data_IF_482932543037
#
_entry.id   IF_482932543037
#
_cell.length_a   1.000
_cell.length_b   1.000
_cell.length_c   1.000
_cell.angle_alpha   90.00
_cell.angle_beta   90.00
_cell.angle_gamma   90.00
#
_symmetry.space_group_name_H-M   'P 1'
#
loop_
_entity.id
_entity.type
_entity.pdbx_description
1 polymer ?
#
# COMPACT_ATOMS: atom_id res chain seq x y z
N UNK A 1 -24.66 19.43 -3.91
CA UNK A 1 -24.52 18.09 -3.55
C UNK A 1 -23.56 17.11 -3.56
N UNK A 2 -23.04 17.18 -2.55
CA UNK A 2 -21.78 15.55 -2.71
C UNK A 2 -23.06 14.09 -3.06
N UNK A 3 -22.61 13.81 -3.84
CA UNK A 3 -23.03 12.37 -4.50
C UNK A 3 -22.59 11.15 -3.17
N UNK A 4 -23.62 10.56 -2.39
CA UNK A 4 -23.35 9.80 -1.64
C UNK A 4 -22.93 8.46 -1.83
N UNK A 5 -21.29 8.56 -2.22
CA UNK A 5 -20.80 7.12 -2.50
C UNK A 5 -20.54 5.97 -1.71
N UNK A 6 -21.85 5.23 -2.16
CA UNK A 6 -21.52 3.99 -1.46
C UNK A 6 -20.38 3.32 -1.94
N UNK A 7 -19.42 2.91 -1.36
CA UNK A 7 -17.54 2.42 -1.04
C UNK A 7 -18.29 1.27 -1.05
N UNK A 8 -18.35 0.07 -1.67
CA UNK A 8 -18.80 -1.23 -1.63
C UNK A 8 -17.52 -2.40 -1.71
N UNK A 9 -17.86 -3.67 -2.66
CA UNK A 9 -16.94 -5.02 -2.48
C UNK A 9 -16.16 -4.53 -3.95
N UNK A 10 -16.92 -3.94 -4.66
CA UNK A 10 -16.41 -3.22 -5.87
C UNK A 10 -15.47 -2.34 -5.92
N UNK A 11 -15.46 -1.25 -5.30
CA UNK A 11 -14.56 -0.40 -4.65
C UNK A 11 -13.39 -0.93 -4.11
N UNK A 12 -13.44 -1.97 -3.08
CA UNK A 12 -12.45 -3.25 -2.29
C UNK A 12 -12.43 -3.54 -3.72
N UNK A 13 -12.40 -4.81 -4.13
CA UNK A 13 -11.47 -5.18 -5.52
C UNK A 13 -10.91 -4.04 -6.40
N UNK A 14 -11.28 -3.50 -6.92
CA UNK A 14 -10.46 -1.95 -7.83
C UNK A 14 -9.73 -1.79 -6.88
N UNK A 15 -9.53 -1.36 -5.85
CA UNK A 15 -8.18 -1.00 -4.91
C UNK A 15 -7.51 -2.42 -4.50
N UNK A 16 -7.37 -3.58 -4.32
CA UNK A 16 -6.73 -4.79 -4.52
C UNK A 16 -5.90 -4.90 -6.10
N UNK A 17 -7.01 -4.64 -7.08
CA UNK A 17 -6.48 -4.91 -8.64
C UNK A 17 -4.82 -4.02 -8.51
N UNK A 18 -5.33 -2.31 -7.79
CA UNK A 18 -4.38 -1.81 -7.91
C UNK A 18 -3.42 -1.74 -7.13
N UNK A 19 -3.96 -2.05 -5.76
CA UNK A 19 -2.38 -2.67 -5.33
C UNK A 19 -1.25 -3.58 -5.79
N UNK A 20 -1.99 -4.66 -6.50
CA UNK A 20 -1.48 -5.86 -7.19
C UNK A 20 -0.46 -5.12 -8.59
N UNK A 21 -1.46 -4.31 -9.48
CA UNK A 21 -0.63 -4.07 -10.71
C UNK A 21 0.05 -2.68 -10.52
N UNK A 22 -0.01 -2.25 -9.57
CA UNK A 22 1.48 -0.93 -9.27
C UNK A 22 2.42 -1.74 -8.78
N UNK A 23 2.80 -2.78 -8.01
CA UNK A 23 3.60 -3.77 -7.41
C UNK A 23 4.17 -3.90 -8.85
N UNK A 24 3.45 -4.87 -9.89
CA UNK A 24 4.21 -5.44 -10.58
C UNK A 24 4.45 -4.09 -11.76
N UNK A 25 3.94 -2.93 -12.25
CA UNK A 25 4.42 -2.03 -12.61
C UNK A 25 6.00 -1.12 -11.74
N UNK A 26 6.01 -1.50 -10.36
CA UNK A 26 7.20 -0.93 -9.44
C UNK A 26 8.42 -1.78 -10.13
N UNK A 27 8.30 -3.25 -10.40
CA UNK A 27 9.18 -3.76 -10.62
C UNK A 27 10.03 -3.55 -11.99
N UNK A 28 8.93 -3.43 -13.02
CA UNK A 28 9.17 -3.19 -14.35
C UNK A 28 10.15 -1.82 -14.23
N UNK A 29 9.40 -1.22 -13.44
CA UNK A 29 10.23 0.54 -13.83
C UNK A 29 11.56 0.04 -13.10
N UNK A 30 11.90 -0.17 -11.85
CA UNK A 30 13.13 -0.46 -11.48
C UNK A 30 14.16 -1.14 -12.34
N UNK A 31 13.95 -2.49 -12.67
CA UNK A 31 14.61 -2.59 -14.05
C UNK A 31 15.07 -2.13 -14.85
N UNK A 32 14.13 -1.58 -15.65
CA UNK A 32 14.29 0.01 -16.56
C UNK A 32 15.27 1.08 -15.86
N UNK A 33 15.65 1.34 -14.34
CA UNK A 33 16.47 2.05 -14.13
C UNK A 33 15.47 3.34 -14.30
N UNK A 34 14.64 3.06 -13.59
CA UNK A 34 13.09 4.51 -13.05
C UNK A 34 13.43 4.19 -11.61
N UNK A 35 14.11 4.54 -10.97
CA UNK A 35 14.35 3.89 -9.42
C UNK A 35 13.27 4.86 -8.60
N UNK A 36 13.31 6.12 -9.07
CA UNK A 36 12.21 7.24 -8.18
C UNK A 36 11.19 6.63 -9.00
N UNK A 37 10.83 6.60 -9.69
CA UNK A 37 9.45 6.36 -10.20
C UNK A 37 8.77 4.92 -9.77
N UNK A 38 9.57 3.99 -9.82
CA UNK A 38 9.15 2.36 -8.79
C UNK A 38 8.90 2.79 -7.74
N UNK A 39 9.88 3.31 -6.92
CA UNK A 39 9.52 3.45 -5.40
C UNK A 39 7.82 4.17 -4.93
N UNK A 40 7.52 5.42 -6.03
CA UNK A 40 6.21 6.18 -6.30
C UNK A 40 5.18 4.95 -6.76
N UNK A 41 5.23 3.78 -7.16
CA UNK A 41 4.40 2.79 -7.47
C UNK A 41 4.34 1.57 -6.20
N UNK A 42 5.14 1.32 -5.04
CA UNK A 42 5.35 0.81 -4.39
C UNK A 42 4.33 1.41 -3.17
N UNK A 43 4.68 3.01 -3.04
CA UNK A 43 3.88 3.78 -2.52
C UNK A 43 2.46 3.70 -2.41
N UNK A 44 2.00 3.79 -4.02
CA UNK A 44 1.04 3.78 -4.34
C UNK A 44 0.00 2.10 -4.08
N UNK A 45 0.66 1.46 -4.68
CA UNK A 45 0.34 0.03 -3.79
C UNK A 45 -0.12 -0.12 -2.25
N UNK A 46 0.68 0.21 -1.72
CA UNK A 46 0.22 0.49 -0.29
C UNK A 46 -1.06 0.90 0.18
N UNK A 47 -0.71 2.16 -0.57
CA UNK A 47 -1.97 2.75 -0.89
C UNK A 47 -3.03 2.55 -1.00
N UNK A 48 -3.24 1.38 -2.19
CA UNK A 48 -4.43 0.89 -2.82
C UNK A 48 -4.68 -0.46 -1.67
N UNK A 49 -3.94 -1.34 -1.05
CA UNK A 49 -4.23 -2.23 0.06
C UNK A 49 -5.09 -1.52 1.66
N UNK A 50 -4.23 -0.42 1.75
CA UNK A 50 -4.81 0.67 2.91
C UNK A 50 -6.44 1.17 2.82
N UNK A 51 -6.63 1.52 1.58
CA UNK A 51 -7.89 1.75 0.91
C UNK A 51 -8.65 0.62 1.16
N UNK A 52 -8.71 -0.41 0.72
CA UNK A 52 -9.26 -1.69 0.46
C UNK A 52 -9.91 -1.92 2.15
N UNK A 53 -8.34 -1.60 3.35
CA UNK A 53 -8.76 -1.86 4.47
C UNK A 53 -9.60 -1.36 5.42
N UNK A 54 -9.28 0.43 4.93
CA UNK A 54 -10.38 0.96 5.56
C UNK A 54 -11.67 1.13 4.76
N UNK A 55 -12.35 -0.06 4.27
CA UNK A 55 -13.84 0.13 3.14
C UNK A 55 -14.29 -0.83 4.06
N UNK A 56 -13.48 -2.09 3.85
CA UNK A 56 -13.44 -3.32 4.70
C UNK A 56 -13.38 -3.35 6.08
N UNK A 57 -13.16 -2.33 6.55
CA UNK A 57 -13.12 -1.89 7.87
C UNK A 57 -13.79 -1.06 9.26
N UNK A 58 -13.73 -0.48 7.64
CA UNK A 58 -14.55 1.18 7.75
C UNK A 58 -15.64 1.24 9.06
N UNK A 59 -16.57 0.44 9.34
CA UNK A 59 -17.20 0.06 10.95
C UNK A 59 -16.61 0.61 12.21
N UNK A 60 -15.49 -0.24 12.18
CA UNK A 60 -14.86 -0.71 13.46
C UNK A 60 -14.02 0.60 13.64
N UNK A 61 -13.48 1.01 12.41
CA UNK A 61 -12.78 2.38 12.57
C UNK A 61 -13.59 3.54 12.97
N UNK A 62 -14.73 3.84 12.99
CA UNK A 62 -15.50 4.80 13.05
C UNK A 62 -15.87 4.63 14.69
N UNK A 63 -15.63 3.54 15.41
CA UNK A 63 -16.19 3.35 16.72
C UNK A 63 -14.54 3.61 16.88
N UNK A 64 -13.85 3.69 16.86
CA UNK A 64 -12.51 4.03 17.66
C UNK A 64 -12.36 5.91 17.59
N UNK A 65 -12.98 6.51 16.52
CA UNK A 65 -12.91 8.00 16.50
C UNK A 65 -13.34 8.52 17.79
N UNK A 66 -12.35 9.46 18.07
CA UNK A 66 -12.22 10.06 19.64
C UNK A 66 -13.50 11.53 19.72
N UNK A 67 -14.47 11.78 18.14
CA UNK A 67 -15.37 12.34 18.04
C UNK A 67 -15.65 12.68 16.75
N UNK A 68 -17.13 13.64 16.90
CA UNK A 68 -18.13 13.33 15.74
C UNK A 68 -16.83 13.72 14.17
N UNK A 69 -16.14 14.49 14.35
CA UNK A 69 -15.21 15.31 12.76
C UNK A 69 -14.27 14.16 12.43
N UNK A 70 -13.96 13.28 13.68
CA UNK A 70 -12.82 12.11 14.01
C UNK A 70 -13.62 11.36 12.56
N UNK A 71 -14.88 10.86 13.25
CA UNK A 71 -16.13 9.66 12.43
C UNK A 71 -16.67 10.72 11.32
N UNK A 72 -16.86 11.57 10.98
CA UNK A 72 -17.01 12.01 9.76
C UNK A 72 -15.43 12.30 8.97
N UNK A 73 -14.66 12.19 9.45
CA UNK A 73 -13.32 11.94 8.51
C UNK A 73 -13.01 10.77 8.16
N UNK A 74 -12.93 9.59 8.76
CA UNK A 74 -12.95 8.00 8.93
C UNK A 74 -14.19 7.80 7.67
N UNK A 75 -15.79 7.81 7.66
CA UNK A 75 -16.81 7.64 7.05
C UNK A 75 -16.20 8.69 5.37
N UNK A 76 -16.01 9.84 5.08
CA UNK A 76 -15.58 10.31 4.35
C UNK A 76 -14.27 10.34 3.33
N UNK A 77 -13.26 10.22 4.28
CA UNK A 77 -12.24 10.58 3.57
C UNK A 77 -10.82 9.58 3.58
N UNK A 78 -11.09 8.99 4.76
CA UNK A 78 -9.90 8.26 5.28
C UNK A 78 -9.58 6.41 3.79
N UNK A 79 -10.76 6.61 3.17
CA UNK A 79 -10.71 5.51 2.34
C UNK A 79 -9.34 6.09 0.80
N UNK A 80 -9.28 7.18 0.95
CA UNK A 80 -8.38 7.98 0.10
C UNK A 80 -6.99 7.86 0.64
N UNK A 81 -6.92 7.36 2.07
CA UNK A 81 -5.11 6.90 2.32
C UNK A 81 -4.10 8.74 2.42
N UNK A 82 -4.88 9.81 2.73
CA UNK A 82 -3.61 10.67 2.65
C UNK A 82 -2.37 10.45 3.58
N UNK A 83 -1.52 10.59 2.91
CA UNK A 83 0.04 10.37 3.07
C UNK A 83 -0.07 10.98 4.47
N UNK A 84 -0.11 11.85 5.01
CA UNK A 84 0.03 12.61 6.54
C UNK A 84 -0.84 11.69 7.95
N UNK A 85 -1.92 10.71 6.48
CA UNK A 85 -2.56 10.56 7.88
C UNK A 85 -2.28 8.48 8.05
N UNK A 86 -1.09 8.06 7.07
CA UNK A 86 -1.09 6.73 6.98
C UNK A 86 -0.56 6.35 8.49
N UNK A 87 0.19 7.25 9.06
CA UNK A 87 0.50 6.29 10.41
C UNK A 87 -0.85 6.44 11.45
N UNK A 88 -1.40 7.60 11.22
CA UNK A 88 -2.82 7.39 12.16
C UNK A 88 -4.14 6.48 11.40
N UNK A 89 -3.62 5.86 10.82
CA UNK A 89 -4.48 4.51 9.98
C UNK A 89 -4.00 3.34 10.33
N UNK A 90 -2.59 3.33 10.91
CA UNK A 90 -1.91 1.98 10.78
C UNK A 90 -2.03 2.24 12.50
N UNK A 91 -2.17 3.40 13.37
CA UNK A 91 -2.63 2.85 14.57
C UNK A 91 -4.03 2.43 14.99
N UNK A 92 -4.74 3.01 14.31
CA UNK A 92 -6.33 2.23 14.24
C UNK A 92 -6.37 0.74 13.54
N UNK A 93 -6.19 0.36 12.51
CA UNK A 93 -5.77 -0.81 12.31
C UNK A 93 -4.80 -1.66 13.21
N UNK A 94 -4.13 -1.35 13.68
CA UNK A 94 -3.27 -2.43 15.47
C UNK A 94 -4.75 -2.43 15.92
N UNK A 95 -5.65 -1.48 16.54
CA UNK A 95 -6.30 -1.58 17.36
C UNK A 95 -7.51 -1.98 16.82
N UNK A 96 -7.84 -2.97 15.85
CA UNK A 96 -8.67 -3.94 14.93
C UNK A 96 -8.18 -4.99 14.44
N UNK A 97 -6.87 -5.53 14.92
CA UNK A 97 -5.78 -6.43 15.13
C UNK A 97 -5.59 -7.25 13.57
N UNK A 98 -4.89 -5.54 12.81
CA UNK A 98 -4.34 -5.10 11.80
C UNK A 98 -2.95 -4.88 12.10
N UNK A 99 -2.09 -5.72 10.94
CA UNK A 99 -0.90 -5.36 11.46
C UNK A 99 -0.42 -5.40 10.18
N UNK A 100 0.10 -3.87 9.74
CA UNK A 100 0.70 -2.54 8.61
C UNK A 100 1.58 -1.99 8.86
N UNK A 101 2.20 -1.80 9.92
CA UNK A 101 3.37 -1.14 10.63
C UNK A 101 4.36 -1.23 9.65
N UNK A 102 4.89 -2.20 9.60
CA UNK A 102 6.43 -2.28 8.00
C UNK A 102 6.11 -1.98 7.47
N UNK A 103 4.79 -2.60 6.22
CA UNK A 103 4.52 -1.65 4.84
C UNK A 103 4.13 -0.18 4.87
N UNK A 104 3.68 0.30 5.93
CA UNK A 104 3.79 1.79 6.03
C UNK A 104 4.72 2.46 6.40
N UNK A 105 5.69 2.50 7.34
CA UNK A 105 6.67 2.60 7.64
C UNK A 105 8.10 2.43 6.02
N UNK A 106 8.05 1.78 5.23
CA UNK A 106 8.75 1.18 4.77
C UNK A 106 8.59 2.24 3.11
N UNK A 107 7.08 1.82 3.23
CA UNK A 107 6.66 2.94 2.02
C UNK A 107 6.31 4.62 2.19
N UNK A 108 6.77 4.90 3.27
CA UNK A 108 6.85 6.65 3.66
C UNK A 108 8.28 6.74 3.74
N UNK A 109 9.19 5.90 3.78
CA UNK A 109 10.38 6.00 3.41
C UNK A 109 11.03 6.33 1.98
N UNK A 110 10.13 4.80 1.14
CA UNK A 110 10.15 4.91 -0.13
C UNK A 110 9.50 6.12 -0.90
N UNK A 111 8.74 7.07 0.01
CA UNK A 111 7.89 8.35 -0.94
C UNK A 111 9.27 9.61 -0.61
N UNK A 112 9.78 8.88 0.84
CA UNK A 112 10.79 9.98 0.74
C UNK A 112 12.19 10.32 -0.19
N UNK A 113 12.59 8.99 -0.89
CA UNK A 113 13.51 8.71 -1.65
C UNK A 113 12.92 9.54 -3.12
N UNK A 114 11.76 8.46 -3.08
CA UNK A 114 11.16 9.15 -4.36
C UNK A 114 10.78 10.66 -4.76
N UNK A 115 10.48 11.73 -3.75
CA UNK A 115 10.82 13.17 -3.78
C UNK A 115 12.13 13.34 -3.97
N UNK A 116 13.13 13.16 -3.26
CA UNK A 116 14.41 13.69 -2.62
C UNK A 116 15.59 13.07 -3.01
N UNK A 117 15.69 11.64 -3.54
CA UNK A 117 16.54 10.80 -4.07
C UNK A 117 17.62 10.53 -2.91
N UNK A 118 18.68 10.58 -3.22
CA UNK A 118 19.71 10.42 -2.17
C UNK A 118 20.26 11.42 -0.95
N UNK A 119 19.60 12.31 -1.14
CA UNK A 119 19.58 13.57 -0.38
C UNK A 119 19.33 13.19 1.00
N UNK A 120 20.28 12.68 1.70
CA UNK A 120 20.69 12.54 3.15
C UNK A 120 19.14 13.30 4.21
N UNK A 121 19.58 14.78 4.07
CA UNK A 121 18.82 15.46 4.49
C UNK A 121 17.40 15.14 4.84
N UNK A 122 16.97 14.73 3.58
CA UNK A 122 15.70 14.25 3.49
C UNK A 122 15.13 13.04 3.22
N UNK A 123 15.86 11.71 3.01
CA UNK A 123 15.92 10.51 2.59
C UNK A 123 16.73 9.42 3.41
N UNK A 124 16.12 8.72 4.03
CA UNK A 124 17.46 8.00 4.93
C UNK A 124 18.08 6.65 3.92
N UNK A 125 17.79 6.69 2.72
CA UNK A 125 18.63 5.68 1.69
C UNK A 125 19.84 6.27 1.22
N UNK A 126 20.94 5.78 1.08
CA UNK A 126 22.17 5.76 0.89
C UNK A 126 22.71 4.68 -0.41
N UNK A 127 22.13 3.86 -0.70
CA UNK A 127 22.58 3.29 -2.14
C UNK A 127 20.83 2.34 -2.50
N UNK A 128 20.60 2.73 -3.98
CA UNK A 128 20.25 1.46 -5.12
C UNK A 128 19.87 0.33 -4.28
N UNK A 129 20.76 -0.28 -3.61
CA UNK A 129 20.00 -1.70 -3.19
C UNK A 129 19.11 -1.05 -2.21
N UNK A 130 19.63 -0.53 -0.90
CA UNK A 130 18.96 -0.55 0.03
C UNK A 130 17.26 -0.29 0.24
N UNK A 131 17.27 0.69 -1.53
CA UNK A 131 15.86 0.75 -2.04
C UNK A 131 15.21 -0.50 -2.40
N UNK A 132 16.29 -1.34 -3.21
CA UNK A 132 15.60 -2.34 -3.92
C UNK A 132 14.94 -3.35 -2.64
N UNK A 133 16.00 -3.70 -1.64
CA UNK A 133 15.16 -4.81 -0.71
C UNK A 133 14.24 -3.79 0.22
N UNK A 134 14.16 -2.39 0.53
CA UNK A 134 12.59 -2.02 1.25
C UNK A 134 11.41 -2.61 0.22
N UNK A 135 12.30 -2.05 -1.34
CA UNK A 135 10.95 -2.46 -2.41
C UNK A 135 10.23 -3.92 -2.18
N UNK A 136 11.75 -4.71 -2.33
CA UNK A 136 11.09 -5.95 -2.32
C UNK A 136 10.39 -6.88 -0.69
N UNK A 137 10.63 -6.41 0.25
CA UNK A 137 10.09 -6.60 1.25
C UNK A 137 8.17 -5.95 1.17
N UNK A 138 7.92 -4.90 1.00
CA UNK A 138 7.14 -4.53 0.55
C UNK A 138 5.94 -5.13 -0.34
N UNK A 139 6.86 -5.37 -1.45
CA UNK A 139 6.03 -6.15 -2.49
C UNK A 139 5.80 -7.51 -2.74
N UNK A 140 6.35 -8.35 -1.58
CA UNK A 140 6.16 -9.29 -0.87
C UNK A 140 5.02 -9.66 -0.15
N UNK A 141 4.92 -8.71 0.96
CA UNK A 141 3.94 -8.25 1.89
C UNK A 141 2.63 -8.41 1.17
N UNK A 142 2.49 -7.53 0.06
CA UNK A 142 0.70 -7.35 -0.39
C UNK A 142 0.10 -8.24 -0.49
N UNK A 143 0.81 -9.51 -1.32
CA UNK A 143 -0.25 -10.70 -1.29
C UNK A 143 -0.80 -11.34 -0.06
N UNK A 144 0.18 -11.48 0.39
CA UNK A 144 -0.01 -12.13 2.04
C UNK A 144 -0.76 -11.27 2.67
N UNK A 145 -0.64 -9.95 2.64
CA UNK A 145 -1.97 -9.18 3.38
C UNK A 145 -3.22 -9.09 2.94
N UNK A 146 -3.37 -8.84 1.40
CA UNK A 146 -4.33 -9.49 0.75
C UNK A 146 -5.15 -10.77 1.01
N UNK A 147 -4.25 -12.28 1.45
CA UNK A 147 -5.26 -13.21 1.18
C UNK A 147 -5.65 -13.14 2.90
N UNK A 148 -4.53 -12.61 3.91
CA UNK A 148 -4.91 -12.35 5.26
C UNK A 148 -6.26 -11.62 5.77
N UNK A 149 -6.58 -10.88 5.25
CA UNK A 149 -7.69 -10.06 5.30
C UNK A 149 -8.79 -9.79 4.46
N UNK A 150 -8.18 -10.24 3.27
CA UNK A 150 -9.62 -10.21 1.99
C UNK A 150 -10.41 -12.00 2.17
N UNK A 151 -11.25 -12.34 1.61
CA UNK A 151 -12.08 -13.54 1.31
C UNK A 151 -11.44 -13.78 -0.46
N UNK A 152 -10.41 -13.90 -0.89
CA UNK A 152 -10.41 -14.03 -2.52
C UNK A 152 -10.91 -15.55 -3.20
N UNK A 153 -11.87 -15.31 -3.87
CA UNK A 153 -12.07 -16.29 -4.29
C UNK A 153 -12.47 -15.71 -6.45
N UNK A 154 -11.90 -14.85 -6.49
CA UNK A 154 -11.74 -13.70 -7.88
C UNK A 154 -10.92 -14.41 -8.51
N UNK A 155 -10.53 -15.22 -9.29
CA UNK A 155 -9.68 -15.59 -10.60
C UNK A 155 -8.33 -14.33 -10.91
N UNK A 156 -8.72 -13.52 -11.08
CA UNK A 156 -7.98 -12.46 -11.82
C UNK A 156 -7.16 -11.80 -11.01
N UNK A 157 -7.95 -11.47 -9.30
CA UNK A 157 -6.89 -11.08 -8.67
C UNK A 157 -6.15 -12.65 -7.89
N UNK A 158 -6.57 -13.93 -7.86
CA UNK A 158 -5.65 -14.85 -7.64
C UNK A 158 -4.18 -14.85 -9.07
N UNK A 159 -4.86 -14.46 -10.44
CA UNK A 159 -3.42 -14.29 -11.27
C UNK A 159 -2.63 -13.19 -10.29
N UNK A 160 -2.89 -12.29 -10.80
CA UNK A 160 -2.33 -11.52 -10.81
C UNK A 160 -0.91 -11.56 -9.10
N UNK A 161 -1.71 -12.26 -7.97
CA UNK A 161 -1.21 -12.15 -6.90
C UNK A 161 0.05 -13.23 -7.38
N UNK A 162 -0.23 -14.40 -8.23
CA UNK A 162 0.91 -15.31 -8.38
C UNK A 162 1.60 -14.78 -9.32
N UNK A 163 1.40 -13.07 -10.63
CA UNK A 163 2.02 -12.92 -11.34
C UNK A 163 3.17 -12.04 -10.37
N UNK A 164 2.76 -10.96 -9.64
CA UNK A 164 3.86 -10.72 -8.19
C UNK A 164 4.45 -11.72 -7.88
N UNK A 165 4.68 -12.43 -7.28
CA UNK A 165 5.24 -13.27 -6.81
C UNK A 165 6.17 -14.15 -7.63
N UNK A 166 5.73 -14.28 -8.90
CA UNK A 166 6.57 -14.66 -9.99
C UNK A 166 7.76 -13.84 -10.24
N UNK A 167 7.19 -12.18 -10.50
CA UNK A 167 8.48 -11.10 -11.39
C UNK A 167 9.20 -10.72 -10.31
N UNK A 168 8.43 -10.79 -8.72
CA UNK A 168 9.50 -10.50 -7.47
C UNK A 168 10.39 -11.37 -7.24
N UNK A 169 10.25 -12.48 -7.55
CA UNK A 169 11.39 -13.77 -7.64
C UNK A 169 12.28 -14.02 -8.40
N UNK A 170 12.11 -13.11 -10.03
CA UNK A 170 12.99 -12.81 -10.85
C UNK A 170 13.90 -11.83 -10.16
N UNK A 171 12.84 -10.89 -10.08
CA UNK A 171 13.70 -8.99 -9.27
C UNK A 171 14.54 -9.67 -8.19
N UNK A 172 14.09 -10.03 -6.97
CA UNK A 172 15.17 -10.68 -6.10
C UNK A 172 16.42 -11.22 -6.83
N UNK A 173 16.62 -11.86 -7.78
CA UNK A 173 17.99 -12.95 -7.94
C UNK A 173 18.52 -11.90 -8.91
N UNK A 174 17.91 -11.06 -9.64
CA UNK A 174 18.51 -10.02 -10.59
C UNK A 174 19.75 -9.19 -9.61
N UNK A 175 19.83 -9.66 -8.28
CA UNK A 175 21.06 -8.85 -7.39
C UNK A 175 22.10 -9.65 -7.48
N UNK A 176 22.41 -10.75 -7.57
CA UNK A 176 23.32 -11.75 -7.83
C UNK A 176 24.52 -11.78 -9.00
#
# INVERSE_FOLDING_TARGET
MAVERNLDDSYIYARLVEALDDSLLAIELFERGFTRNSTRKVFTAVKALLSALVVKYGDKLVQLAKDEKEKEWVKKRAHTVPTRSMKTLEMYFEKVVITVDLIVELALDLRGYQLNGFDCDFSRYRTIEEVKNDMIEVISEIPELINKYFEIKDSMIIALEEKVKSELKKFEDLSK
#
